data_IF_277091258109
#
_entry.id   IF_277091258109
#
_cell.length_a   1.000
_cell.length_b   1.000
_cell.length_c   1.000
_cell.angle_alpha   90.00
_cell.angle_beta   90.00
_cell.angle_gamma   90.00
#
_symmetry.space_group_name_H-M   'P 1'
#
loop_
_entity.id
_entity.type
_entity.pdbx_description
1 polymer ?
#
# COMPACT_ATOMS: atom_id res chain seq x y z
N UNK A 1 -14.35 -6.96 -18.82
CA UNK A 1 -13.38 -5.58 -18.89
C UNK A 1 -12.50 -5.94 -17.50
N UNK A 2 -11.44 -6.84 -18.13
CA UNK A 2 -10.36 -6.88 -16.43
C UNK A 2 -9.59 -5.15 -16.35
N UNK A 3 -9.88 -4.48 -15.02
CA UNK A 3 -9.25 -3.33 -14.57
C UNK A 3 -8.43 -3.34 -14.73
N UNK A 4 -7.35 -2.34 -15.48
CA UNK A 4 -5.87 -2.29 -15.53
C UNK A 4 -5.09 -2.43 -14.02
N UNK A 5 -4.66 -3.30 -13.19
CA UNK A 5 -4.03 -3.35 -12.28
C UNK A 5 -2.85 -2.37 -12.49
N UNK A 6 -2.56 -1.39 -11.61
CA UNK A 6 -1.45 -0.35 -11.71
C UNK A 6 -0.18 -1.50 -10.94
N UNK A 7 0.34 -1.55 -12.75
CA UNK A 7 1.99 -1.87 -12.17
C UNK A 7 2.64 -0.88 -11.56
N UNK A 8 3.38 -0.67 -10.47
CA UNK A 8 4.58 -0.41 -9.75
C UNK A 8 5.44 -0.34 -10.46
N UNK A 9 6.32 0.93 -10.53
CA UNK A 9 7.18 1.03 -11.25
C UNK A 9 8.64 1.69 -10.35
N UNK A 10 9.27 1.01 -10.19
CA UNK A 10 10.72 1.35 -9.30
C UNK A 10 11.39 2.77 -9.26
N UNK A 11 11.42 2.67 -10.96
CA UNK A 11 12.22 4.43 -11.03
C UNK A 11 11.30 5.02 -12.17
N UNK A 12 10.01 4.61 -11.42
CA UNK A 12 9.02 6.70 -11.67
C UNK A 12 8.17 6.49 -10.53
N UNK A 13 8.57 5.93 -9.65
CA UNK A 13 7.39 6.37 -8.18
C UNK A 13 7.99 7.65 -7.58
N UNK A 14 7.55 9.14 -8.27
CA UNK A 14 7.40 9.92 -8.07
C UNK A 14 5.86 10.47 -7.05
N UNK A 15 6.46 10.74 -5.90
CA UNK A 15 5.76 11.70 -5.08
C UNK A 15 4.16 11.67 -4.47
N UNK A 16 3.59 11.59 -5.88
CA UNK A 16 2.21 11.88 -6.44
C UNK A 16 1.24 10.95 -5.82
N UNK A 17 1.35 9.60 -5.68
CA UNK A 17 0.24 8.93 -5.41
C UNK A 17 0.03 8.69 -3.74
N UNK A 18 1.42 8.95 -3.33
CA UNK A 18 1.69 8.73 -2.18
C UNK A 18 0.56 9.83 -1.05
N UNK A 19 1.11 11.44 -1.79
CA UNK A 19 0.90 12.29 -1.35
C UNK A 19 -1.28 12.47 -1.57
N UNK A 20 -1.68 11.94 -2.70
CA UNK A 20 -3.00 12.00 -2.54
C UNK A 20 -3.79 10.85 -1.88
N UNK A 21 -2.81 10.12 -0.59
CA UNK A 21 -3.59 8.87 -0.18
C UNK A 21 -4.02 9.62 1.39
N UNK A 22 -5.09 9.03 1.35
CA UNK A 22 -6.21 9.64 2.64
C UNK A 22 -5.71 8.66 3.67
N UNK A 23 -5.41 7.52 3.45
CA UNK A 23 -5.87 6.42 4.77
C UNK A 23 -4.78 5.02 3.93
N UNK A 24 -4.53 4.27 5.26
CA UNK A 24 -3.55 3.08 4.32
C UNK A 24 -3.97 1.72 5.93
N UNK A 25 -4.31 0.59 5.14
CA UNK A 25 -4.92 -0.36 5.77
C UNK A 25 -3.66 -2.23 5.56
N UNK A 26 -3.78 -2.65 6.87
CA UNK A 26 -3.25 -3.52 6.98
C UNK A 26 -4.20 -4.67 7.01
N UNK A 27 -4.34 -5.53 6.28
CA UNK A 27 -5.38 -6.72 6.05
C UNK A 27 -4.33 -8.11 5.75
N UNK A 28 -4.89 -8.87 6.82
CA UNK A 28 -5.00 -10.76 7.01
C UNK A 28 -5.26 -10.87 5.64
N UNK A 29 -4.60 -11.21 4.48
CA UNK A 29 -5.37 -12.01 3.27
C UNK A 29 -5.51 -13.44 3.15
N UNK A 30 -4.84 -13.87 4.44
CA UNK A 30 -4.23 -15.66 4.34
C UNK A 30 -3.53 -15.88 5.60
N UNK A 31 -3.24 -16.55 6.93
CA UNK A 31 -3.21 -16.95 7.88
C UNK A 31 -1.53 -16.83 7.67
N UNK A 32 -1.29 -15.43 8.36
CA UNK A 32 0.11 -14.83 8.03
C UNK A 32 0.76 -14.36 6.89
N UNK A 33 -0.55 -13.77 6.41
CA UNK A 33 -0.32 -12.86 5.59
C UNK A 33 -1.17 -11.66 4.92
N UNK A 34 -0.01 -10.55 5.68
CA UNK A 34 -0.70 -9.35 5.21
C UNK A 34 -0.61 -8.51 4.09
N UNK A 35 -1.69 -7.85 3.72
CA UNK A 35 -1.33 -7.13 2.51
C UNK A 35 -1.77 -5.68 2.73
N UNK A 36 -0.32 -4.84 2.97
CA UNK A 36 -0.28 -3.27 3.01
C UNK A 36 -1.47 -2.70 1.84
N UNK A 37 -2.39 -1.87 1.97
CA UNK A 37 -3.18 -0.68 0.65
C UNK A 37 -3.52 0.61 1.55
N UNK A 38 -3.02 1.15 0.29
CA UNK A 38 -2.97 2.74 0.44
C UNK A 38 -4.84 3.23 0.01
N UNK A 39 -5.12 4.18 0.41
CA UNK A 39 -6.76 4.42 -0.12
C UNK A 39 -6.47 5.90 -0.59
N UNK A 40 -7.04 6.28 -1.64
CA UNK A 40 -7.61 7.47 -2.40
C UNK A 40 -9.13 8.45 -1.59
N UNK A 41 -9.93 7.50 -1.31
CA UNK A 41 -10.91 7.13 -1.45
C UNK A 41 -11.79 5.81 -1.43
N UNK A 42 -13.06 5.75 -0.80
CA UNK A 42 -13.46 4.02 -0.35
C UNK A 42 -13.47 3.12 -1.39
N UNK A 43 -13.38 3.52 -2.86
CA UNK A 43 -13.37 2.89 -4.08
C UNK A 43 -12.06 2.35 -4.90
N UNK A 44 -10.94 3.57 -4.43
CA UNK A 44 -9.53 3.99 -5.03
C UNK A 44 -8.55 3.46 -4.75
N UNK A 45 -7.85 2.01 -4.14
CA UNK A 45 -6.93 1.58 -3.54
C UNK A 45 -5.71 1.31 -4.29
N UNK A 46 -4.15 1.46 -3.63
CA UNK A 46 -3.06 1.09 -4.39
C UNK A 46 -2.95 -0.20 -3.33
N UNK A 47 -2.50 -1.16 -4.06
CA UNK A 47 -1.48 -2.31 -3.48
C UNK A 47 0.02 -1.85 -2.75
N UNK A 48 0.02 -2.18 -2.24
CA UNK A 48 1.70 -1.64 -1.87
C UNK A 48 2.61 -2.79 -1.59
N UNK A 49 2.06 -3.81 -1.18
CA UNK A 49 3.18 -4.94 -0.88
C UNK A 49 2.38 -6.13 0.25
N UNK A 50 2.42 -7.50 -0.07
CA UNK A 50 2.94 -8.41 1.38
C UNK A 50 3.65 -8.62 2.09
N UNK A 51 3.09 -8.81 2.88
CA UNK A 51 4.15 -9.24 4.36
C UNK A 51 4.05 -10.60 5.12
N UNK A 52 4.87 -11.20 5.26
CA UNK A 52 4.36 -12.65 6.33
C UNK A 52 4.40 -12.05 7.55
N UNK A 53 4.75 -11.32 8.27
CA UNK A 53 4.38 -10.59 9.30
C UNK A 53 4.04 -9.80 9.66
N UNK A 54 2.81 -8.89 10.66
CA UNK A 54 1.93 -8.04 11.03
C UNK A 54 3.34 -7.02 11.08
N UNK A 55 4.29 -6.84 12.33
CA UNK A 55 5.22 -5.66 12.52
C UNK A 55 5.94 -5.77 11.07
N UNK A 56 6.27 -6.12 10.38
CA UNK A 56 7.02 -6.08 8.94
C UNK A 56 6.11 -5.04 7.60
N UNK A 57 4.54 -5.39 7.69
CA UNK A 57 3.83 -4.62 7.31
C UNK A 57 3.48 -3.22 8.20
N UNK A 58 3.48 -2.82 9.63
CA UNK A 58 3.56 -1.78 10.07
C UNK A 58 5.03 -1.06 10.09
N UNK A 59 6.20 -1.22 10.48
CA UNK A 59 7.49 -0.85 10.14
C UNK A 59 7.19 -0.25 8.32
N UNK A 60 6.53 -0.91 7.31
CA UNK A 60 6.58 -0.06 6.61
C UNK A 60 5.76 0.74 5.90
N UNK A 61 4.81 0.97 7.09
CA UNK A 61 3.48 2.20 6.93
C UNK A 61 4.38 3.42 7.77
N UNK A 62 5.17 3.10 8.91
CA UNK A 62 5.89 3.64 9.27
C UNK A 62 6.68 4.72 8.60
N UNK A 63 7.61 4.12 7.87
CA UNK A 63 8.82 4.32 6.92
C UNK A 63 7.90 5.51 5.84
N UNK A 64 6.84 4.53 5.48
CA UNK A 64 6.30 5.85 4.54
C UNK A 64 5.97 7.39 5.49
N UNK A 65 5.33 6.74 6.78
CA UNK A 65 4.84 8.62 7.47
C UNK A 65 5.96 8.69 7.68
N UNK A 66 6.99 8.38 8.10
CA UNK A 66 7.95 9.58 8.34
C UNK A 66 9.15 10.19 7.04
N UNK A 67 8.77 9.91 5.41
CA UNK A 67 9.02 10.44 4.68
C UNK A 67 7.63 11.41 4.36
N UNK A 68 7.13 12.27 4.99
CA UNK A 68 6.34 13.03 4.50
C UNK A 68 5.88 14.16 6.04
#
# INVERSE_FOLDING_TARGET
>A
MSKPGVAWNKGKTSSVVLSKLKEFTITETSPGIYNVRGWFNSENSFFFGEFKEHEAAEDFLEKIHQMF
#
